data_IF_593252807528
#
_entry.id   IF_593252807528
#
_cell.length_a   1.000
_cell.length_b   1.000
_cell.length_c   1.000
_cell.angle_alpha   90.00
_cell.angle_beta   90.00
_cell.angle_gamma   90.00
#
_symmetry.space_group_name_H-M   'P 1'
#
loop_
_entity.id
_entity.type
_entity.pdbx_description
1 polymer ?
#
# COMPACT_ATOMS: atom_id res chain seq x y z
N UNK A 1 -30.75 -51.61 33.60
CA UNK A 1 -32.24 -51.91 33.35
C UNK A 1 -32.96 -50.72 34.07
N UNK A 2 -32.73 -49.78 32.54
CA UNK A 2 -33.14 -48.55 32.32
C UNK A 2 -33.25 -47.73 30.89
N UNK A 3 -32.63 -48.91 29.79
CA UNK A 3 -32.79 -48.72 28.57
C UNK A 3 -34.24 -48.60 27.91
N UNK A 4 -34.96 -49.18 28.03
CA UNK A 4 -36.51 -48.96 27.58
C UNK A 4 -37.52 -47.81 27.72
N UNK A 5 -37.58 -46.72 28.30
CA UNK A 5 -38.10 -45.41 28.43
C UNK A 5 -37.84 -44.64 27.51
N UNK A 6 -39.34 -44.27 26.95
CA UNK A 6 -39.52 -43.48 25.52
C UNK A 6 -38.21 -41.79 25.61
N UNK A 7 -38.46 -41.42 26.72
CA UNK A 7 -37.58 -40.59 27.30
C UNK A 7 -36.01 -39.97 26.39
N UNK A 8 -35.60 -41.35 27.16
CA UNK A 8 -33.97 -41.34 26.00
C UNK A 8 -33.87 -41.67 25.03
N UNK A 9 -34.74 -42.18 24.16
CA UNK A 9 -34.98 -42.00 22.53
C UNK A 9 -34.72 -40.42 22.14
N UNK A 10 -36.18 -39.75 22.58
CA UNK A 10 -36.09 -38.06 22.66
C UNK A 10 -34.82 -37.73 23.34
N UNK A 11 -34.03 -37.85 23.52
CA UNK A 11 -33.04 -37.47 24.15
C UNK A 11 -31.82 -36.94 23.61
N UNK A 12 -31.82 -38.63 23.28
CA UNK A 12 -30.68 -38.61 21.70
C UNK A 12 -31.28 -37.77 20.73
N UNK A 13 -32.37 -37.83 20.16
CA UNK A 13 -32.78 -37.20 18.74
C UNK A 13 -32.38 -35.87 19.14
N UNK A 14 -32.86 -35.32 20.32
CA UNK A 14 -32.08 -34.32 20.81
C UNK A 14 -30.68 -33.84 20.52
N UNK A 15 -29.80 -34.13 20.85
CA UNK A 15 -28.30 -34.15 20.56
C UNK A 15 -27.88 -34.24 19.56
N UNK A 16 -28.60 -34.89 18.61
CA UNK A 16 -28.90 -34.74 17.28
C UNK A 16 -29.02 -34.08 16.66
N UNK A 17 -30.25 -33.02 16.78
CA UNK A 17 -30.45 -32.14 16.25
C UNK A 17 -29.29 -31.00 16.35
N UNK A 18 -29.07 -30.88 17.49
CA UNK A 18 -27.67 -29.84 17.93
C UNK A 18 -26.60 -29.91 16.98
N UNK A 19 -26.45 -31.42 17.03
CA UNK A 19 -24.93 -31.70 16.59
C UNK A 19 -24.80 -31.02 14.68
N UNK A 20 -26.21 -31.45 14.57
CA UNK A 20 -26.23 -31.20 12.32
C UNK A 20 -26.41 -29.21 12.61
N UNK A 21 -27.32 -28.95 13.84
CA UNK A 21 -27.53 -27.60 13.48
C UNK A 21 -25.89 -26.79 13.27
N UNK A 22 -25.37 -27.04 14.59
CA UNK A 22 -23.95 -26.19 14.78
C UNK A 22 -23.06 -26.99 13.62
N UNK A 23 -23.01 -27.68 12.79
CA UNK A 23 -22.37 -28.41 11.59
C UNK A 23 -22.88 -27.36 10.55
N UNK A 24 -23.61 -27.27 10.68
CA UNK A 24 -24.53 -26.18 9.30
C UNK A 24 -24.11 -24.56 9.71
N UNK A 25 -24.01 -24.33 10.55
CA UNK A 25 -23.98 -22.75 11.12
C UNK A 25 -22.38 -22.80 10.73
N UNK A 26 -21.65 -23.65 11.43
CA UNK A 26 -19.88 -23.60 10.98
C UNK A 26 -20.06 -23.41 9.75
N UNK A 27 -20.01 -24.55 9.05
CA UNK A 27 -19.76 -24.65 7.49
C UNK A 27 -20.35 -22.77 6.62
N UNK A 28 -21.83 -22.61 6.84
CA UNK A 28 -21.76 -21.51 6.60
C UNK A 28 -21.32 -20.09 6.87
N UNK A 29 -20.82 -20.32 8.01
CA UNK A 29 -19.98 -19.27 8.58
C UNK A 29 -18.76 -19.24 8.38
N UNK A 30 -17.44 -20.38 8.32
CA UNK A 30 -16.67 -20.97 7.57
C UNK A 30 -16.89 -20.47 5.53
N UNK A 31 -17.71 -20.70 5.18
CA UNK A 31 -17.78 -20.41 4.15
C UNK A 31 -17.67 -18.52 3.62
N UNK A 32 -18.67 -17.94 4.93
CA UNK A 32 -18.68 -16.80 4.34
C UNK A 32 -17.77 -15.51 4.78
N UNK A 33 -16.98 -16.32 5.68
CA UNK A 33 -15.71 -15.70 6.16
C UNK A 33 -14.48 -15.48 5.12
N UNK A 34 -14.42 -16.87 4.96
CA UNK A 34 -13.60 -17.21 3.56
C UNK A 34 -13.89 -16.20 2.32
N UNK A 35 -14.75 -16.10 2.36
CA UNK A 35 -15.54 -14.92 0.76
C UNK A 35 -14.83 -13.52 1.56
N UNK A 36 -15.58 -13.27 2.33
CA UNK A 36 -14.93 -11.84 3.16
C UNK A 36 -14.13 -11.75 3.27
N UNK A 37 -12.64 -12.59 3.58
CA UNK A 37 -11.13 -12.79 3.79
C UNK A 37 -10.53 -12.60 2.05
N UNK A 38 -11.34 -13.06 1.52
CA UNK A 38 -10.97 -12.95 0.23
C UNK A 38 -10.88 -11.68 -0.69
N UNK A 39 -12.33 -10.94 -0.13
CA UNK A 39 -12.47 -9.63 -0.96
C UNK A 39 -11.89 -8.55 -0.10
N UNK A 40 -11.48 -8.55 1.22
CA UNK A 40 -10.40 -8.06 2.10
C UNK A 40 -8.93 -8.18 1.59
N UNK A 41 -8.59 -8.91 1.58
CA UNK A 41 -7.58 -9.49 0.77
C UNK A 41 -7.07 -8.47 -0.33
N UNK A 42 -8.42 -8.79 -1.29
CA UNK A 42 -8.10 -7.46 -2.73
C UNK A 42 -8.45 -6.42 -2.49
N UNK A 43 -9.32 -5.99 -1.98
CA UNK A 43 -8.95 -4.39 -1.48
C UNK A 43 -7.72 -3.88 -0.76
N UNK A 44 -7.40 -4.88 0.32
CA UNK A 44 -5.93 -4.28 0.84
C UNK A 44 -4.84 -4.01 -0.21
N UNK A 45 -4.61 -5.22 -0.91
CA UNK A 45 -3.76 -5.11 -2.44
C UNK A 45 -4.06 -3.70 -3.32
N UNK A 46 -5.20 -3.52 -3.57
CA UNK A 46 -5.98 -2.27 -4.55
C UNK A 46 -5.16 -1.05 -3.82
N UNK A 47 -5.79 -0.87 -2.32
CA UNK A 47 -5.24 0.35 -1.75
C UNK A 47 -3.67 0.17 -1.76
N UNK A 48 -2.91 -0.52 -1.27
CA UNK A 48 -1.34 -0.12 -1.37
C UNK A 48 -0.81 -0.44 -2.75
N UNK A 49 -1.63 -0.89 -3.59
CA UNK A 49 -1.00 -0.22 -5.41
C UNK A 49 -1.25 1.29 -5.72
N UNK A 50 -2.46 1.91 -5.27
CA UNK A 50 -2.77 3.11 -5.10
C UNK A 50 -1.52 4.16 -3.90
N UNK A 51 -1.34 3.67 -2.76
CA UNK A 51 -0.49 4.32 -2.17
C UNK A 51 0.54 4.30 -2.70
N UNK A 52 1.20 3.40 -3.09
CA UNK A 52 2.69 3.17 -3.88
C UNK A 52 2.61 4.37 -5.22
N UNK A 53 1.30 4.36 -5.83
CA UNK A 53 1.39 4.93 -7.42
C UNK A 53 1.22 6.78 -7.05
N UNK A 54 0.60 6.57 -5.63
CA UNK A 54 0.53 8.16 -5.15
C UNK A 54 1.73 8.92 -4.74
N UNK A 55 2.83 8.28 -4.76
CA UNK A 55 4.42 8.65 -3.81
C UNK A 55 4.95 8.76 -5.23
N UNK A 56 4.44 8.30 -6.25
CA UNK A 56 5.59 8.39 -7.83
C UNK A 56 5.11 9.37 -8.74
N UNK A 57 5.24 10.21 -9.31
CA UNK A 57 5.14 11.25 -10.51
C UNK A 57 5.75 10.22 -11.74
N UNK A 58 4.86 10.33 -12.58
CA UNK A 58 4.42 10.12 -14.12
C UNK A 58 5.50 10.93 -14.51
N UNK A 59 7.13 10.67 -14.99
CA UNK A 59 7.69 10.68 -15.69
C UNK A 59 7.78 11.29 -16.96
N UNK A 60 6.41 10.98 -17.78
CA UNK A 60 6.10 11.82 -19.18
C UNK A 60 4.55 12.46 -18.83
N UNK A 61 4.17 12.64 -17.98
CA UNK A 61 3.12 13.53 -17.46
C UNK A 61 3.19 14.89 -17.00
N UNK A 62 2.61 15.74 -17.14
CA UNK A 62 2.69 17.56 -16.60
C UNK A 62 2.55 17.50 -15.35
N UNK A 63 3.72 16.78 -14.40
CA UNK A 63 3.26 16.85 -13.24
C UNK A 63 2.12 16.24 -12.13
N UNK A 64 1.70 15.46 -12.87
CA UNK A 64 0.64 14.28 -12.02
C UNK A 64 0.96 12.76 -11.91
N UNK A 65 0.45 12.55 -10.45
CA UNK A 65 1.13 11.27 -9.95
C UNK A 65 0.59 9.97 -11.36
N UNK A 66 1.57 8.76 -10.90
CA UNK A 66 0.94 7.56 -11.49
C UNK A 66 -0.62 7.09 -11.19
N UNK A 67 -1.17 7.20 -9.79
CA UNK A 67 -2.41 7.07 -10.09
C UNK A 67 -3.47 7.73 -10.55
N UNK A 68 -2.68 8.75 -10.76
CA UNK A 68 -4.29 9.97 -11.27
C UNK A 68 -4.32 9.78 -12.89
N UNK A 69 -2.93 9.76 -13.45
CA UNK A 69 -2.86 9.66 -14.85
C UNK A 69 -3.07 8.52 -15.76
N UNK A 70 -3.45 8.42 -16.85
CA UNK A 70 -3.62 7.42 -18.39
C UNK A 70 -2.50 7.01 -19.21
N UNK A 71 -1.26 7.44 -18.77
CA UNK A 71 -0.46 7.30 -20.11
C UNK A 71 0.22 6.27 -19.87
N UNK A 72 0.52 6.06 -21.08
CA UNK A 72 1.18 4.30 -21.62
C UNK A 72 2.03 4.31 -20.26
N UNK A 73 2.53 5.17 -19.64
CA UNK A 73 3.78 5.36 -18.98
C UNK A 73 3.11 4.67 -17.56
N UNK A 74 2.55 5.56 -17.39
CA UNK A 74 1.72 5.32 -15.59
C UNK A 74 1.41 3.83 -15.67
N UNK A 75 0.82 3.09 -17.04
CA UNK A 75 0.13 1.89 -16.85
C UNK A 75 1.81 0.75 -16.91
N UNK A 76 1.80 1.19 -17.64
CA UNK A 76 3.74 -0.30 -17.18
C UNK A 76 4.15 0.12 -15.81
N UNK A 77 3.94 1.71 -14.83
CA UNK A 77 4.22 1.46 -13.34
C UNK A 77 3.77 0.93 -12.12
N UNK A 78 2.44 0.94 -12.95
CA UNK A 78 1.49 0.19 -12.26
C UNK A 78 1.21 -1.43 -12.24
N UNK A 79 1.91 -1.87 -13.26
CA UNK A 79 1.98 -3.16 -13.65
C UNK A 79 3.16 -3.86 -12.91
N UNK A 80 4.26 -3.12 -12.88
CA UNK A 80 5.32 -3.45 -12.25
C UNK A 80 4.95 -3.27 -10.44
N UNK A 81 4.31 -2.42 -10.32
CA UNK A 81 4.05 -2.28 -8.87
C UNK A 81 3.35 -3.79 -8.52
N UNK A 82 2.53 -4.18 -9.50
CA UNK A 82 1.73 -5.70 -8.64
C UNK A 82 2.62 -6.70 -9.10
N UNK A 83 3.24 -6.72 -10.28
CA UNK A 83 4.53 -7.97 -10.18
C UNK A 83 5.06 -8.09 -8.89
N UNK A 84 5.24 -6.67 -8.48
CA UNK A 84 6.26 -6.80 -7.40
C UNK A 84 6.06 -7.01 -5.99
N UNK A 85 4.25 -6.65 -5.61
CA UNK A 85 3.63 -6.76 -4.61
C UNK A 85 3.25 -8.46 -4.29
N UNK A 86 3.14 -9.05 -5.73
CA UNK A 86 2.69 -10.54 -6.38
C UNK A 86 3.77 -11.33 -5.32
N UNK A 87 5.13 -10.84 -5.87
CA UNK A 87 6.20 -11.54 -4.90
C UNK A 87 6.02 -11.39 -4.19
N UNK A 88 5.57 -10.94 -3.46
CA UNK A 88 5.34 -10.70 -1.65
C UNK A 88 6.94 -9.55 -1.30
N UNK A 89 7.19 -8.37 -2.34
CA UNK A 89 8.12 -7.35 -2.13
C UNK A 89 6.81 -6.32 -1.39
N UNK A 90 7.68 -5.80 0.13
CA UNK A 90 7.12 -4.74 0.84
C UNK A 90 7.20 -3.63 0.20
N UNK A 91 6.14 -2.85 0.45
CA UNK A 91 5.96 -1.36 -0.47
C UNK A 91 7.12 -0.53 -0.17
N UNK A 92 7.73 -0.65 0.46
CA UNK A 92 9.53 0.34 0.86
C UNK A 92 10.28 0.47 0.06
N UNK A 93 10.66 -1.51 -0.10
CA UNK A 93 11.53 -2.10 -0.97
C UNK A 93 11.43 -1.08 -2.56
N UNK A 94 10.09 -1.91 -2.72
CA UNK A 94 9.11 -1.10 -4.14
C UNK A 94 9.74 0.06 -4.58
N UNK A 95 9.38 1.04 -3.47
CA UNK A 95 9.66 2.53 -3.48
C UNK A 95 11.66 2.96 -3.78
N UNK A 96 12.26 1.87 -3.06
CA UNK A 96 13.32 1.98 -3.10
C UNK A 96 14.10 1.85 -4.77
N UNK A 97 13.37 0.86 -5.65
CA UNK A 97 13.70 -0.12 -6.17
C UNK A 97 13.58 0.99 -7.19
N UNK A 98 12.33 1.52 -7.59
CA UNK A 98 11.81 2.88 -8.24
C UNK A 98 12.68 3.91 -8.14
N UNK A 99 13.51 4.36 -6.98
CA UNK A 99 14.73 5.07 -6.91
C UNK A 99 15.62 5.14 -7.24
N UNK A 100 15.89 3.86 -7.18
CA UNK A 100 17.66 3.63 -7.54
C UNK A 100 17.41 3.46 -9.23
N UNK A 101 16.42 3.11 -9.62
CA UNK A 101 16.54 2.85 -11.34
C UNK A 101 16.27 4.26 -12.12
N UNK A 102 14.79 5.28 -11.69
CA UNK A 102 14.24 6.39 -12.28
C UNK A 102 14.84 7.36 -11.44
N UNK A 103 15.64 7.39 -10.23
CA UNK A 103 16.05 8.35 -9.55
C UNK A 103 15.18 9.25 -8.47
N UNK A 104 15.48 10.00 -8.04
CA UNK A 104 14.98 11.00 -6.96
C UNK A 104 13.94 11.64 -7.24
N UNK A 105 13.81 12.14 -8.29
CA UNK A 105 13.11 13.14 -9.20
C UNK A 105 11.90 12.79 -9.34
N UNK A 106 11.50 11.01 -9.34
CA UNK A 106 10.70 9.86 -9.20
C UNK A 106 9.47 10.48 -7.97
N UNK A 107 10.40 10.58 -7.39
CA UNK A 107 9.12 10.85 -5.87
C UNK A 107 8.53 11.98 -5.70
N UNK A 108 7.60 12.07 -5.02
CA UNK A 108 6.88 13.42 -4.92
C UNK A 108 7.27 14.26 -4.04
N UNK A 109 8.27 13.97 -2.54
CA UNK A 109 9.11 14.39 -1.66
C UNK A 109 10.70 13.87 -2.00
N UNK A 110 11.31 14.91 -2.97
CA UNK A 110 12.64 14.43 -2.74
C UNK A 110 12.94 15.01 -1.83
N UNK A 111 14.37 13.82 -1.23
CA UNK A 111 15.16 14.26 -0.08
C UNK A 111 16.07 15.02 -0.47
N UNK A 112 16.21 16.57 0.59
CA UNK A 112 17.29 17.12 0.54
C UNK A 112 18.46 16.39 0.51
N UNK A 113 19.30 16.48 -0.18
CA UNK A 113 20.33 16.30 -0.53
C UNK A 113 21.57 17.32 -0.10
N UNK A 114 23.09 16.99 0.12
CA UNK A 114 24.10 17.96 0.67
C UNK A 114 24.22 18.89 -0.84
N UNK A 115 24.06 18.61 -2.04
CA UNK A 115 24.21 19.37 -3.20
C UNK A 115 22.79 20.01 -3.04
N UNK A 116 21.64 20.01 -2.84
CA UNK A 116 20.65 20.94 -3.08
C UNK A 116 20.78 22.21 -2.15
N UNK A 117 21.77 22.11 -0.37
CA UNK A 117 21.95 23.11 0.08
C UNK A 117 23.00 23.65 -0.44
N UNK A 118 24.05 22.93 -1.17
CA UNK A 118 25.11 23.64 -1.96
C UNK A 118 24.67 25.03 -2.69
N UNK A 119 23.78 24.89 -3.24
CA UNK A 119 23.18 25.16 -4.84
C UNK A 119 22.26 26.74 -3.86
N UNK A 120 21.48 26.27 -2.75
CA UNK A 120 21.21 27.70 -1.56
C UNK A 120 22.20 28.12 -0.96
N UNK A 121 23.44 28.04 -0.57
CA UNK A 121 23.91 28.64 -0.05
C UNK A 121 24.90 29.45 -0.67
N UNK A 122 25.38 29.39 -2.29
CA UNK A 122 25.60 30.26 -3.33
C UNK A 122 25.23 31.40 -3.14
N UNK A 123 23.68 31.96 -3.65
CA UNK A 123 23.32 32.35 -3.67
C UNK A 123 23.22 33.56 -1.91
N UNK A 124 23.40 33.23 -1.48
CA UNK A 124 23.59 33.62 0.51
C UNK A 124 24.64 33.94 0.22
N UNK A 125 25.43 33.37 -0.15
CA UNK A 125 27.08 33.93 0.26
C UNK A 125 27.48 35.23 -0.61
N UNK A 126 26.59 34.89 -1.95
CA UNK A 126 26.81 36.19 -2.89
C UNK A 126 26.60 37.19 -2.53
N UNK A 127 24.89 37.68 -1.64
CA UNK A 127 24.46 38.63 -1.46
C UNK A 127 25.29 39.22 0.04
N UNK A 128 25.76 38.02 0.90
CA UNK A 128 27.05 38.76 1.68
C UNK A 128 28.29 39.37 1.74
N UNK A 129 28.72 38.77 0.27
CA UNK A 129 29.89 39.57 0.25
C UNK A 129 29.28 40.65 -0.63
N UNK A 130 28.44 41.04 -1.64
CA UNK A 130 28.13 42.18 -2.06
C UNK A 130 27.49 43.30 -1.06
N UNK A 131 27.10 42.20 0.21
CA UNK A 131 26.61 43.77 1.18
C UNK A 131 27.91 43.95 1.79
N UNK A 132 28.37 43.27 2.54
CA UNK A 132 30.14 43.44 2.75
C UNK A 132 30.87 44.78 1.85
N UNK A 133 31.03 44.10 0.75
CA UNK A 133 31.34 44.81 -0.41
C UNK A 133 30.98 46.42 -0.24
N UNK A 134 29.65 47.11 -0.50
CA UNK A 134 28.68 48.06 -0.45
C UNK A 134 28.96 48.63 1.25
N UNK A 135 28.89 48.32 2.03
CA UNK A 135 29.19 48.67 3.13
C UNK A 135 30.61 49.59 3.74
N UNK A 136 31.23 48.88 3.11
CA UNK A 136 32.83 48.86 2.98
C UNK A 136 32.98 50.07 2.14
N UNK A 137 32.61 50.30 1.15
CA UNK A 137 32.44 51.16 -0.18
C UNK A 137 32.24 52.65 0.44
N UNK A 138 30.74 52.69 1.08
CA UNK A 138 30.16 53.33 1.96
C UNK A 138 31.06 54.57 3.11
#
# INVERSE_FOLDING_TARGET
MLSQSPLFSLLIAGEKLTQNLMGLLEKKVKKNLKNLLERFKMRDFQQTVIEIGKKVKCLSCKGQTIDASSSPSSLKLREVIKEKLLAGEKPGAILESFRKQYGEEIMVNPQVTLSSIFFWALPLLFLIVMLTYILRKK
#
